data_IF_769191281695
#
_entry.id   IF_769191281695
#
_cell.length_a   1.000
_cell.length_b   1.000
_cell.length_c   1.000
_cell.angle_alpha   90.00
_cell.angle_beta   90.00
_cell.angle_gamma   90.00
#
_symmetry.space_group_name_H-M   'P 1'
#
loop_
_entity.id
_entity.type
_entity.pdbx_description
1 polymer ?
#
# COMPACT_ATOMS: atom_id res chain seq x y z
N UNK A 1 -21.16 18.20 7.19
CA UNK A 1 -21.29 16.82 7.85
C UNK A 1 -20.25 16.81 8.24
N UNK A 2 -19.95 15.88 9.55
CA UNK A 2 -18.75 16.25 10.18
C UNK A 2 -17.82 15.05 9.32
N UNK A 3 -16.48 15.74 9.45
CA UNK A 3 -15.43 14.51 8.32
C UNK A 3 -14.72 13.84 9.76
N UNK A 4 -14.86 12.47 9.50
CA UNK A 4 -14.08 11.36 10.29
C UNK A 4 -12.97 10.44 10.08
N UNK A 5 -12.28 11.75 9.24
CA UNK A 5 -10.78 11.86 9.25
C UNK A 5 -10.13 12.69 10.26
N UNK A 6 -9.26 11.97 11.13
CA UNK A 6 -8.50 12.72 12.15
C UNK A 6 -6.97 12.61 11.57
N UNK A 7 -6.29 13.29 10.86
CA UNK A 7 -4.96 13.86 9.85
C UNK A 7 -4.35 14.16 11.37
N UNK A 8 -4.86 14.01 12.17
CA UNK A 8 -4.17 14.58 13.77
C UNK A 8 -2.64 13.95 14.03
N UNK A 9 -1.33 14.28 14.36
CA UNK A 9 -0.06 13.90 14.44
C UNK A 9 -0.35 12.95 15.66
N UNK A 10 -1.62 13.15 16.49
CA UNK A 10 -2.04 12.86 17.62
C UNK A 10 -2.28 11.40 17.73
N UNK A 11 -3.27 10.85 16.30
CA UNK A 11 -3.29 9.76 16.30
C UNK A 11 -2.99 8.81 15.32
N UNK A 12 -2.50 9.15 14.01
CA UNK A 12 -1.82 8.91 13.01
C UNK A 12 -0.74 8.05 13.49
N UNK A 13 0.10 6.73 13.28
CA UNK A 13 1.07 6.12 13.61
C UNK A 13 1.90 6.39 12.57
N UNK A 14 2.94 6.88 12.05
CA UNK A 14 3.85 7.52 11.32
C UNK A 14 4.71 5.93 10.44
N UNK A 15 4.82 6.66 9.41
CA UNK A 15 5.32 5.14 8.58
C UNK A 15 6.75 5.20 8.73
N UNK A 16 7.31 4.22 9.20
CA UNK A 16 8.69 4.15 10.04
C UNK A 16 9.48 3.22 9.38
N UNK A 17 10.77 2.61 9.58
CA UNK A 17 11.29 1.47 8.93
C UNK A 17 10.72 0.18 9.51
N UNK A 18 10.04 0.34 10.26
CA UNK A 18 9.31 -1.11 10.68
C UNK A 18 8.27 -1.48 9.64
N UNK A 19 7.74 -0.81 9.05
CA UNK A 19 6.73 -0.62 8.04
C UNK A 19 7.39 -1.30 6.79
N UNK A 20 8.71 -1.73 6.56
CA UNK A 20 9.30 -1.83 5.53
C UNK A 20 9.17 -3.47 5.27
N UNK A 21 8.65 -4.47 3.63
CA UNK A 21 8.38 -5.71 4.41
C UNK A 21 7.50 -6.26 2.77
N UNK A 22 6.99 -7.14 2.59
CA UNK A 22 6.36 -7.66 1.67
C UNK A 22 4.81 -7.85 2.40
N UNK A 23 3.69 -7.28 1.30
CA UNK A 23 2.28 -7.11 1.53
C UNK A 23 2.06 -8.44 0.41
N UNK A 24 1.10 -8.36 0.87
CA UNK A 24 -0.25 -9.15 -0.08
C UNK A 24 -1.60 -8.90 -0.10
N UNK A 25 -1.97 -8.72 -1.46
CA UNK A 25 -3.24 -8.11 -1.43
C UNK A 25 -4.01 -10.16 -1.85
N UNK A 26 -5.45 -10.28 -1.08
CA UNK A 26 -6.33 -10.73 -1.29
C UNK A 26 -7.38 -10.64 -2.40
N UNK A 27 -7.47 -11.78 -3.18
CA UNK A 27 -8.84 -11.38 -3.97
C UNK A 27 -9.76 -12.60 -2.85
N UNK A 28 -11.15 -11.21 -3.04
CA UNK A 28 -12.06 -11.04 -2.20
C UNK A 28 -12.99 -12.30 -2.14
N UNK A 29 -13.40 -13.13 -3.26
CA UNK A 29 -13.87 -13.88 -4.31
C UNK A 29 -13.64 -15.41 -3.85
N UNK A 30 -12.03 -15.49 -4.27
CA UNK A 30 -11.10 -16.75 -4.22
C UNK A 30 -10.29 -17.50 -2.93
N UNK A 31 -10.33 -16.08 -2.21
CA UNK A 31 -9.47 -15.76 -1.13
C UNK A 31 -7.76 -16.12 -0.74
N UNK A 32 -7.57 -16.46 -2.33
CA UNK A 32 -6.03 -16.13 -2.59
C UNK A 32 -5.09 -14.90 -3.02
N UNK A 33 -4.05 -15.40 -2.59
CA UNK A 33 -3.48 -14.24 -3.11
C UNK A 33 -3.40 -13.41 -4.47
N UNK A 34 -3.69 -12.43 -5.01
CA UNK A 34 -4.03 -11.72 -5.80
C UNK A 34 -2.28 -10.83 -6.63
N UNK A 35 -1.90 -10.52 -5.42
CA UNK A 35 -0.76 -9.72 -6.10
C UNK A 35 0.44 -9.83 -4.75
N UNK A 36 1.29 -9.55 -4.84
CA UNK A 36 2.49 -9.42 -3.63
C UNK A 36 3.32 -8.31 -4.41
N UNK A 37 3.36 -7.40 -3.20
CA UNK A 37 3.76 -6.15 -3.10
C UNK A 37 5.04 -5.23 -2.44
N UNK A 38 5.92 -5.12 -2.77
CA UNK A 38 7.03 -5.09 -1.15
C UNK A 38 7.54 -3.35 -1.43
N UNK A 39 7.45 -3.44 -0.26
CA UNK A 39 7.89 -1.91 0.38
C UNK A 39 8.92 -1.63 0.70
N UNK A 40 10.12 -1.02 0.43
CA UNK A 40 10.87 -1.00 0.71
C UNK A 40 11.76 0.66 0.99
N UNK A 41 12.84 0.91 1.80
CA UNK A 41 13.35 2.26 1.86
C UNK A 41 14.52 1.88 1.48
N UNK A 42 15.00 2.72 0.38
CA UNK A 42 16.48 3.04 0.04
C UNK A 42 16.81 4.54 -0.34
N UNK A 43 18.07 4.87 -0.37
CA UNK A 43 18.79 5.86 -0.52
C UNK A 43 17.65 7.49 -0.40
N UNK A 44 17.15 7.16 1.29
CA UNK A 44 16.56 7.91 1.89
C UNK A 44 14.98 8.34 0.93
N UNK A 45 14.32 7.59 0.69
CA UNK A 45 13.57 7.33 -0.64
C UNK A 45 12.48 5.99 0.04
N UNK A 46 11.10 6.07 -0.43
CA UNK A 46 10.30 5.01 0.06
C UNK A 46 10.03 4.29 -1.50
N UNK A 47 10.37 3.49 -1.35
CA UNK A 47 9.59 2.47 -3.18
C UNK A 47 8.85 1.56 -2.93
N UNK A 48 8.02 1.48 -3.90
CA UNK A 48 7.12 0.49 -3.65
C UNK A 48 6.50 -0.62 -4.79
N UNK A 49 7.47 -1.51 -4.98
CA UNK A 49 7.20 -2.57 -5.83
C UNK A 49 6.47 -3.85 -5.98
N UNK A 50 5.84 -3.95 -7.11
CA UNK A 50 5.07 -5.34 -7.30
C UNK A 50 5.91 -7.09 -7.65
N UNK A 51 5.95 -7.26 -6.71
CA UNK A 51 6.85 -8.53 -6.88
C UNK A 51 6.53 -10.07 -8.00
N UNK A 52 4.70 -9.95 -8.26
CA UNK A 52 4.05 -11.01 -8.67
C UNK A 52 3.03 -10.86 -9.35
N UNK A 53 2.80 -10.40 -10.73
CA UNK A 53 1.25 -10.22 -11.04
C UNK A 53 0.65 -11.53 -11.02
N UNK A 54 -0.06 -12.34 -10.30
CA UNK A 54 -0.51 -13.23 -10.54
C UNK A 54 -2.08 -13.81 -11.11
N UNK A 55 -2.12 -14.87 -12.49
CA UNK A 55 -2.68 -15.19 -13.74
C UNK A 55 -3.77 -14.61 -13.35
N UNK A 56 -4.39 -14.22 -14.09
CA UNK A 56 -5.84 -14.35 -15.21
C UNK A 56 -6.97 -13.49 -14.71
N UNK A 57 -7.07 -12.88 -15.78
CA UNK A 57 -8.65 -12.09 -15.50
C UNK A 57 -9.05 -10.65 -15.23
N UNK A 58 -8.11 -10.20 -14.47
CA UNK A 58 -8.27 -8.64 -13.96
C UNK A 58 -7.24 -7.68 -14.08
N UNK A 59 -6.60 -7.96 -15.11
CA UNK A 59 -5.18 -8.06 -15.22
C UNK A 59 -4.72 -6.00 -15.82
N UNK A 60 -5.72 -5.18 -16.16
CA UNK A 60 -5.87 -4.07 -16.48
C UNK A 60 -5.35 -2.67 -15.05
N UNK A 61 -4.80 -3.22 -13.84
CA UNK A 61 -4.44 -2.51 -13.32
C UNK A 61 -3.93 -2.35 -12.45
N UNK A 62 -2.65 -3.92 -12.91
CA UNK A 62 -1.49 -3.88 -12.07
C UNK A 62 0.06 -4.16 -12.20
N UNK A 63 -0.46 -4.12 -13.77
CA UNK A 63 1.48 -4.22 -14.75
C UNK A 63 2.18 -2.73 -14.50
N UNK A 64 1.84 -1.29 -14.34
CA UNK A 64 1.78 -0.45 -14.33
C UNK A 64 3.04 0.00 -12.96
N UNK A 65 3.58 -0.37 -11.90
CA UNK A 65 4.09 -0.10 -11.10
C UNK A 65 5.85 -0.85 -11.48
N UNK A 66 6.17 -1.32 -12.82
CA UNK A 66 7.52 -1.25 -13.27
C UNK A 66 8.27 -0.84 -14.04
N UNK A 67 7.18 0.00 -15.06
CA UNK A 67 7.60 0.54 -16.27
C UNK A 67 8.24 1.98 -16.42
N UNK A 68 8.05 2.61 -15.08
CA UNK A 68 7.78 4.50 -15.47
C UNK A 68 8.89 4.83 -14.50
N UNK A 69 10.06 5.76 -14.59
CA UNK A 69 11.11 5.95 -13.66
C UNK A 69 10.82 7.25 -12.86
N UNK A 70 9.88 7.31 -11.86
CA UNK A 70 9.79 7.47 -10.56
C UNK A 70 9.00 6.90 -9.69
N UNK A 71 9.68 6.02 -9.01
CA UNK A 71 8.64 4.90 -8.36
C UNK A 71 8.96 5.22 -6.67
N UNK A 72 9.62 6.76 -6.42
CA UNK A 72 9.57 6.92 -5.06
C UNK A 72 7.92 7.79 -4.77
N UNK A 73 8.04 7.22 -3.64
CA UNK A 73 6.52 7.86 -3.14
C UNK A 73 7.56 9.23 -1.91
N UNK A 74 5.88 10.23 -2.30
CA UNK A 74 6.26 11.03 -1.22
C UNK A 74 5.13 11.16 -0.37
N UNK A 75 5.37 11.74 0.90
CA UNK A 75 4.41 11.87 1.89
C UNK A 75 3.69 12.95 1.24
N UNK A 76 1.67 12.52 1.78
CA UNK A 76 1.07 13.18 1.79
C UNK A 76 0.92 14.42 3.00
N UNK A 77 0.28 15.59 2.78
CA UNK A 77 -0.39 16.69 3.76
C UNK A 77 -1.13 16.25 3.83
N UNK A 78 -1.64 16.62 5.22
CA UNK A 78 -2.82 16.37 6.38
C UNK A 78 -3.97 17.06 4.95
N UNK A 79 -3.87 18.08 4.87
CA UNK A 79 -4.76 18.62 3.41
C UNK A 79 -5.32 17.66 2.85
N UNK A 80 -4.13 17.12 1.50
CA UNK A 80 -4.06 16.37 0.68
C UNK A 80 -4.66 14.77 0.99
N UNK A 81 -4.24 14.16 2.64
CA UNK A 81 -5.16 13.16 2.95
C UNK A 81 -6.61 13.31 2.95
N UNK A 82 -7.18 14.49 3.81
CA UNK A 82 -8.75 14.82 4.09
C UNK A 82 -9.05 14.98 2.91
N UNK A 83 -8.40 15.45 1.32
CA UNK A 83 -9.09 16.04 0.13
C UNK A 83 -9.87 14.63 -0.11
N UNK A 84 -8.76 13.43 -0.14
CA UNK A 84 -9.13 12.23 -0.84
C UNK A 84 -9.89 11.54 -0.19
N UNK A 85 -10.20 11.02 1.54
CA UNK A 85 -10.79 10.51 2.42
C UNK A 85 -11.85 11.14 2.95
N UNK A 86 -12.49 12.15 2.36
CA UNK A 86 -13.51 13.19 2.93
C UNK A 86 -14.75 12.22 2.63
N UNK A 87 -14.72 11.53 1.55
CA UNK A 87 -15.54 10.55 0.68
C UNK A 87 -16.42 9.65 2.14
N UNK A 88 -18.26 9.66 1.83
CA UNK A 88 -18.95 8.91 2.46
C UNK A 88 -18.43 7.67 2.64
N UNK A 89 -17.79 6.92 1.26
CA UNK A 89 -17.53 5.13 1.64
C UNK A 89 -16.00 5.09 2.55
N UNK A 90 -15.61 6.45 3.09
CA UNK A 90 -14.60 6.23 3.74
C UNK A 90 -15.21 6.83 5.67
N UNK A 91 -16.34 6.72 5.51
CA UNK A 91 -16.72 7.17 6.94
C UNK A 91 -16.46 6.21 8.31
N UNK A 92 -16.27 4.96 7.79
CA UNK A 92 -15.71 4.22 8.89
C UNK A 92 -14.89 2.80 7.97
N UNK A 93 -13.76 2.62 8.95
CA UNK A 93 -13.91 2.60 10.01
C UNK A 93 -13.18 4.02 10.68
N UNK A 94 -13.13 4.25 11.46
CA UNK A 94 -12.88 5.42 12.28
C UNK A 94 -11.08 5.83 13.14
N UNK A 95 -10.55 6.45 12.33
CA UNK A 95 -9.44 6.48 12.64
C UNK A 95 -8.05 7.46 12.06
N UNK A 96 -6.93 7.13 11.90
CA UNK A 96 -6.00 8.46 11.07
C UNK A 96 -5.24 7.62 10.05
N UNK A 97 -5.38 7.96 8.81
CA UNK A 97 -4.06 8.00 8.06
C UNK A 97 -2.98 8.81 7.64
N UNK A 98 -2.10 7.95 7.65
CA UNK A 98 -0.47 8.47 6.71
C UNK A 98 -0.24 7.88 5.70
N UNK A 99 -0.23 8.36 4.76
CA UNK A 99 -0.21 7.98 3.14
C UNK A 99 1.23 8.83 2.52
N UNK A 100 1.82 7.85 1.67
CA UNK A 100 2.77 8.28 0.55
C UNK A 100 2.92 7.90 -0.82
N UNK A 101 2.74 8.89 -1.53
CA UNK A 101 2.13 8.37 -2.95
C UNK A 101 2.72 9.17 -3.73
N UNK A 102 3.69 8.62 -5.11
CA UNK A 102 3.41 9.75 -6.39
C UNK A 102 2.32 9.47 -7.11
N UNK A 103 2.54 10.22 -8.17
CA UNK A 103 1.49 10.70 -9.09
C UNK A 103 0.46 9.21 -10.01
N UNK A 104 0.64 7.98 -9.28
CA UNK A 104 0.09 6.74 -10.14
C UNK A 104 -0.31 5.82 -9.21
N UNK A 105 0.53 6.07 -7.83
CA UNK A 105 0.54 5.03 -6.27
C UNK A 105 0.53 5.35 -5.58
N UNK A 106 0.12 4.40 -4.64
CA UNK A 106 0.83 5.24 -2.84
C UNK A 106 0.70 3.89 -1.91
N UNK A 107 0.89 4.19 -0.94
CA UNK A 107 0.99 3.19 0.46
C UNK A 107 0.67 4.12 1.45
N UNK A 108 -0.68 3.30 1.91
CA UNK A 108 -1.42 3.96 3.41
C UNK A 108 -1.05 3.33 4.28
N UNK A 109 -0.74 3.50 5.64
CA UNK A 109 -1.13 3.05 6.99
C UNK A 109 -2.35 3.56 7.52
N UNK A 110 -2.55 2.82 7.83
CA UNK A 110 -4.41 3.31 8.59
C UNK A 110 -4.01 2.82 10.56
N UNK A 111 -4.01 3.35 11.27
CA UNK A 111 -4.33 3.68 12.75
C UNK A 111 -5.87 3.46 13.01
N UNK A 112 -6.23 2.75 13.45
CA UNK A 112 -7.84 2.76 14.36
C UNK A 112 -7.60 3.79 15.00
N UNK A 113 -9.20 4.45 15.86
CA UNK A 113 -8.91 4.96 17.25
C UNK A 113 -9.36 3.82 18.10
N UNK A 114 -9.94 3.10 17.77
CA UNK A 114 -10.18 1.61 18.80
C UNK A 114 -8.74 1.10 19.11
N UNK A 115 -8.32 0.69 19.89
CA UNK A 115 -7.37 0.32 20.25
C UNK A 115 -7.32 -1.32 20.44
N UNK A 116 -8.37 -1.59 20.31
CA UNK A 116 -8.57 -3.08 20.08
C UNK A 116 -8.55 -3.86 18.57
N UNK A 117 -8.71 -2.68 17.46
CA UNK A 117 -8.50 -2.57 15.98
C UNK A 117 -6.84 -2.52 15.61
N UNK A 118 -6.86 -3.47 14.97
CA UNK A 118 -5.17 -3.65 14.28
C UNK A 118 -5.09 -2.38 13.46
N UNK A 119 -3.65 -2.27 13.19
CA UNK A 119 -3.00 -1.00 12.08
C UNK A 119 -3.76 -1.87 10.75
N UNK A 120 -4.32 -1.25 9.87
CA UNK A 120 -4.48 -1.90 8.44
C UNK A 120 -3.19 -0.72 7.50
N UNK A 121 -3.09 -1.90 6.13
CA UNK A 121 -2.22 -1.38 5.28
C UNK A 121 -3.12 -0.89 4.27
N UNK A 122 -2.95 -0.18 3.22
CA UNK A 122 -3.82 -0.18 1.73
C UNK A 122 -2.58 0.37 0.37
N UNK A 123 -2.61 -0.50 -0.70
CA UNK A 123 -1.93 0.15 -1.57
C UNK A 123 -3.74 0.71 -2.21
N UNK A 124 -3.14 2.16 -2.63
CA UNK A 124 -3.96 3.59 -2.93
C UNK A 124 -3.77 3.87 -4.72
N UNK A 125 -4.41 3.91 -5.42
CA UNK A 125 -4.72 4.48 -6.86
C UNK A 125 -5.01 5.46 -7.05
N UNK A 126 -4.67 6.39 -8.01
CA UNK A 126 -4.61 7.50 -8.22
C UNK A 126 -4.36 7.43 -9.52
N UNK A 127 -5.71 8.68 -10.50
CA UNK A 127 -5.74 8.84 -11.61
C UNK A 127 -5.85 10.13 -12.07
N UNK A 128 -5.38 11.19 -12.83
CA UNK A 128 -5.63 12.35 -13.22
C UNK A 128 -5.77 13.17 -11.69
N UNK A 129 -5.12 12.59 -10.86
CA UNK A 129 -4.50 13.43 -9.48
C UNK A 129 -5.72 13.15 -8.69
N UNK A 130 -6.89 12.15 -8.64
CA UNK A 130 -7.74 11.42 -8.03
C UNK A 130 -7.53 10.59 -7.38
N UNK A 131 -8.02 10.04 -6.02
CA UNK A 131 -7.98 8.74 -5.64
C UNK A 131 -9.51 7.97 -6.29
N UNK A 132 -8.65 6.77 -6.99
CA UNK A 132 -9.29 6.02 -7.61
C UNK A 132 -9.93 4.78 -6.96
N UNK A 133 -8.95 4.60 -6.33
CA UNK A 133 -9.85 3.09 -5.45
C UNK A 133 -8.51 2.69 -4.10
N UNK A 134 -8.74 1.94 -2.95
CA UNK A 134 -7.77 1.95 -2.07
C UNK A 134 -8.49 0.41 -1.64
N UNK A 135 -6.83 -0.37 -1.70
CA UNK A 135 -7.36 -1.88 -1.79
C UNK A 135 -6.30 -2.20 -0.84
N UNK A 136 -7.28 -3.02 0.05
CA UNK A 136 -6.56 -3.53 1.70
C UNK A 136 -5.39 -4.45 1.38
N UNK A 137 -4.24 -4.62 1.83
CA UNK A 137 -2.47 -5.47 2.38
C UNK A 137 -3.34 -5.74 3.17
N UNK A 138 -2.66 -6.87 3.36
CA UNK A 138 -1.56 -7.72 4.62
C UNK A 138 -0.08 -7.69 4.71
N UNK A 139 0.39 -7.43 5.73
CA UNK A 139 1.77 -7.74 6.26
C UNK A 139 2.18 -9.42 6.01
N UNK A 140 3.25 -9.73 5.53
CA UNK A 140 3.37 -11.03 5.37
C UNK A 140 4.10 -11.18 6.83
N UNK A 141 4.06 -12.03 7.54
CA UNK A 141 4.75 -12.34 8.79
C UNK A 141 5.51 -13.34 8.14
N UNK A 142 6.58 -12.63 8.56
CA UNK A 142 8.46 -13.39 7.99
C UNK A 142 8.64 -15.05 7.73
N UNK A 143 7.39 -15.81 8.73
CA UNK A 143 7.44 -17.03 9.04
C UNK A 143 6.62 -17.51 7.38
N UNK A 144 5.59 -16.70 6.66
CA UNK A 144 4.86 -17.48 5.46
C UNK A 144 5.36 -17.16 4.33
N UNK A 145 6.29 -16.51 4.07
CA UNK A 145 7.41 -16.96 2.95
C UNK A 145 8.47 -18.10 2.90
N UNK A 146 8.70 -19.24 3.67
CA UNK A 146 9.30 -19.88 3.86
C UNK A 146 8.58 -21.32 3.29
N UNK A 147 7.58 -21.19 2.53
CA UNK A 147 7.14 -22.00 1.70
C UNK A 147 6.83 -21.64 0.20
N UNK A 148 6.83 -20.45 -0.05
CA UNK A 148 6.85 -19.89 -1.12
C UNK A 148 8.25 -19.44 -1.79
N UNK A 149 9.51 -19.03 -1.03
CA UNK A 149 10.68 -19.13 -1.14
C UNK A 149 11.39 -19.78 -1.75
N UNK A 150 11.33 -20.98 -1.85
CA UNK A 150 12.20 -21.84 -2.08
C UNK A 150 12.17 -21.75 -3.55
N UNK A 151 11.30 -21.14 -4.11
CA UNK A 151 11.59 -20.49 -5.88
C UNK A 151 11.93 -19.66 -6.19
N UNK A 152 12.22 -18.96 -5.51
CA UNK A 152 12.76 -17.73 -6.07
C UNK A 152 14.39 -17.77 -5.49
N UNK A 153 15.22 -18.58 -6.81
CA UNK A 153 16.46 -18.40 -6.12
C UNK A 153 16.92 -17.26 -7.28
N UNK A 154 17.90 -15.90 -7.01
CA UNK A 154 18.17 -14.82 -7.73
C UNK A 154 18.32 -15.43 -8.80
N UNK A 155 17.57 -15.34 -10.26
CA UNK A 155 18.33 -15.40 -11.38
C UNK A 155 18.60 -13.98 -11.21
N UNK A 156 20.23 -13.32 -11.67
CA UNK A 156 21.26 -12.77 -11.44
C UNK A 156 21.27 -12.54 -12.73
N UNK A 157 20.58 -11.02 -13.06
CA UNK A 157 20.86 -10.73 -14.00
C UNK A 157 22.38 -10.10 -14.56
N UNK A 158 22.81 -11.07 -15.27
CA UNK A 158 24.09 -10.66 -16.27
C UNK A 158 23.95 -9.86 -17.23
N UNK A 159 24.20 -8.75 -16.92
CA UNK A 159 24.41 -7.52 -18.28
C UNK A 159 25.77 -7.77 -18.64
N UNK A 160 25.56 -8.41 -19.85
CA UNK A 160 26.60 -8.55 -20.79
C UNK A 160 26.87 -7.98 -21.85
#
# INVERSE_FOLDING_TARGET
>A
MPSNLYVLPAYGKAITLDDQGVYYVLNRQSGKIQTVIQLIYHEDEWYLFQLQPTNDQDECCWTVLAENSSCALHSMTSEQITHHFIKPEFAEPKGAWQVMANSQYGFGKFTPLNTDDEIAYAVLMFSEGALQNVIRMHKSEENLMQNTATQITYKQVVFA
#
